data_IF_685705842369
#
_entry.id   IF_685705842369
#
_cell.length_a   1.000
_cell.length_b   1.000
_cell.length_c   1.000
_cell.angle_alpha   90.00
_cell.angle_beta   90.00
_cell.angle_gamma   90.00
#
_symmetry.space_group_name_H-M   'P 1'
#
loop_
_entity.id
_entity.type
_entity.pdbx_description
1 polymer ?
#
# COMPACT_ATOMS: atom_id res chain seq x y z
N UNK A 1 26.92 -25.01 23.65
CA UNK A 1 26.20 -24.13 22.62
C UNK A 1 24.58 -23.74 23.45
N UNK A 2 24.84 -22.53 23.93
CA UNK A 2 24.00 -21.99 25.27
C UNK A 2 22.73 -21.58 24.93
N UNK A 3 21.55 -22.13 25.80
CA UNK A 3 20.33 -22.63 25.79
C UNK A 3 19.74 -20.93 25.32
N UNK A 4 20.66 -19.55 25.59
CA UNK A 4 20.24 -18.63 25.08
C UNK A 4 19.85 -18.35 23.31
N UNK A 5 20.98 -18.93 22.84
CA UNK A 5 20.94 -19.00 21.55
C UNK A 5 19.54 -19.76 20.91
N UNK A 6 18.56 -20.73 21.31
CA UNK A 6 17.25 -20.95 21.05
C UNK A 6 16.48 -20.07 21.36
N UNK A 7 16.78 -19.28 22.72
CA UNK A 7 15.30 -18.47 23.04
C UNK A 7 15.76 -17.14 22.23
N UNK A 8 16.40 -17.10 21.47
CA UNK A 8 16.73 -15.47 20.76
C UNK A 8 16.12 -16.20 18.86
N UNK A 9 16.54 -17.67 18.68
CA UNK A 9 16.06 -17.97 17.37
C UNK A 9 14.48 -18.05 17.52
N UNK A 10 13.88 -18.68 18.42
CA UNK A 10 12.35 -18.84 18.93
C UNK A 10 11.81 -17.83 18.94
N UNK A 11 12.39 -16.41 19.32
CA UNK A 11 11.73 -15.15 19.20
C UNK A 11 11.52 -14.48 17.91
N UNK A 12 12.79 -14.79 17.11
CA UNK A 12 12.80 -13.89 16.21
C UNK A 12 12.15 -15.18 14.85
N UNK A 13 11.99 -16.17 14.80
CA UNK A 13 10.93 -17.17 14.39
C UNK A 13 9.15 -16.98 14.53
N UNK A 14 9.46 -16.45 15.98
CA UNK A 14 7.72 -16.12 16.34
C UNK A 14 7.37 -14.51 15.74
N UNK A 15 8.41 -13.59 15.51
CA UNK A 15 8.00 -12.51 14.55
C UNK A 15 7.96 -12.52 12.93
N UNK A 16 8.18 -13.97 12.95
CA UNK A 16 8.34 -13.72 11.13
C UNK A 16 7.15 -14.92 10.26
N UNK A 17 6.25 -15.58 11.86
CA UNK A 17 5.27 -16.31 11.72
C UNK A 17 3.95 -15.70 10.78
N UNK A 18 3.44 -14.70 11.34
CA UNK A 18 2.36 -14.23 11.32
C UNK A 18 2.91 -13.34 9.67
N UNK A 19 3.64 -12.89 9.23
CA UNK A 19 3.94 -12.02 7.83
C UNK A 19 4.11 -13.78 6.68
N UNK A 20 3.59 -14.85 7.12
CA UNK A 20 3.94 -16.10 6.24
C UNK A 20 2.66 -16.56 6.48
N UNK A 21 1.40 -15.92 6.73
CA UNK A 21 -0.22 -16.35 6.84
C UNK A 21 -0.90 -15.52 6.60
N UNK A 22 -0.76 -14.89 5.53
CA UNK A 22 -2.05 -13.77 4.98
C UNK A 22 -3.28 -14.95 4.33
N UNK A 23 -3.67 -15.31 5.98
CA UNK A 23 -5.18 -16.30 5.73
C UNK A 23 -6.28 -14.95 4.98
N UNK A 24 -6.64 -15.88 4.00
CA UNK A 24 -7.65 -14.65 2.92
C UNK A 24 -9.10 -14.42 4.28
N UNK A 25 -9.17 -13.57 4.37
CA UNK A 25 -10.26 -12.94 5.45
C UNK A 25 -11.46 -13.10 4.49
N UNK A 26 -12.00 -14.00 5.01
CA UNK A 26 -13.26 -15.08 4.86
C UNK A 26 -14.69 -14.02 5.09
N UNK A 27 -14.71 -12.37 5.02
CA UNK A 27 -15.56 -11.75 5.41
C UNK A 27 -17.00 -11.60 4.79
N UNK A 28 -17.50 -12.80 5.50
CA UNK A 28 -18.85 -13.77 4.87
C UNK A 28 -20.03 -12.29 5.60
N UNK A 29 -19.49 -11.02 5.79
CA UNK A 29 -20.57 -9.91 6.20
C UNK A 29 -19.55 -8.54 5.68
N UNK A 30 -20.21 -7.88 5.67
CA UNK A 30 -19.22 -6.29 5.33
C UNK A 30 -19.42 -5.90 7.05
N UNK A 31 -18.30 -5.96 7.63
CA UNK A 31 -18.28 -5.22 9.04
C UNK A 31 -18.27 -3.89 8.85
N UNK A 32 -19.04 -3.03 9.85
CA UNK A 32 -19.01 -1.17 9.78
C UNK A 32 -17.40 -0.91 10.13
N UNK A 33 -17.13 -1.83 11.36
CA UNK A 33 -16.10 -1.44 11.93
C UNK A 33 -14.78 -1.54 10.99
N UNK A 34 -14.63 -2.62 10.18
CA UNK A 34 -13.71 -3.05 9.11
C UNK A 34 -13.38 -1.89 7.96
N UNK A 35 -14.37 -1.97 7.46
CA UNK A 35 -14.78 -0.42 6.66
C UNK A 35 -14.13 0.91 6.99
N UNK A 36 -14.67 0.98 8.23
CA UNK A 36 -14.58 2.51 8.99
C UNK A 36 -12.58 2.11 9.16
N UNK A 37 -12.26 1.33 9.61
CA UNK A 37 -10.47 1.15 9.87
C UNK A 37 -10.11 0.69 8.64
N UNK A 38 -10.91 0.58 7.56
CA UNK A 38 -9.62 0.64 6.02
C UNK A 38 -9.79 1.64 5.52
N UNK A 39 -11.12 2.69 5.52
CA UNK A 39 -10.80 3.79 5.36
C UNK A 39 -9.97 4.52 6.27
N UNK A 40 -10.24 4.93 7.13
CA UNK A 40 -9.04 5.30 7.96
C UNK A 40 -7.71 5.39 7.51
N UNK A 41 -6.92 3.54 7.32
CA UNK A 41 -5.85 3.02 7.13
C UNK A 41 -5.45 3.92 5.57
N UNK A 42 -6.32 4.02 4.63
CA UNK A 42 -6.15 4.65 3.20
C UNK A 42 -5.97 5.90 3.63
N UNK A 43 -6.54 6.80 4.36
CA UNK A 43 -6.34 8.12 4.37
C UNK A 43 -5.32 8.66 5.44
N UNK A 44 -4.28 7.78 6.19
CA UNK A 44 -3.24 7.56 6.56
C UNK A 44 -1.94 7.42 5.50
N UNK A 45 -2.31 6.63 4.84
CA UNK A 45 -1.18 6.13 3.82
C UNK A 45 -1.28 7.02 2.94
N UNK A 46 -2.45 8.02 2.44
CA UNK A 46 -2.61 9.43 1.69
C UNK A 46 -1.49 10.58 2.11
N UNK A 47 -1.61 10.39 2.98
CA UNK A 47 -0.86 11.24 3.98
C UNK A 47 0.81 11.18 4.14
N UNK A 48 1.39 9.87 4.07
CA UNK A 48 2.35 9.64 3.77
C UNK A 48 2.79 10.21 2.48
N UNK A 49 2.38 10.53 1.36
CA UNK A 49 2.22 10.89 0.07
C UNK A 49 2.80 12.59 -0.04
N UNK A 50 0.96 13.08 0.61
CA UNK A 50 0.72 14.43 0.74
C UNK A 50 0.39 14.48 2.71
N UNK A 51 1.26 15.19 3.20
CA UNK A 51 2.72 15.82 2.97
C UNK A 51 4.11 15.36 3.62
N UNK A 52 4.14 14.18 3.94
CA UNK A 52 5.12 13.49 4.43
C UNK A 52 6.15 13.55 3.37
N UNK A 53 6.37 12.35 2.29
CA UNK A 53 7.27 12.90 1.55
C UNK A 53 7.56 13.57 0.66
N UNK A 54 6.57 14.85 0.21
CA UNK A 54 6.68 15.93 -0.57
C UNK A 54 7.72 16.99 0.14
N UNK A 55 7.38 17.24 1.95
CA UNK A 55 8.24 18.09 2.59
C UNK A 55 9.50 17.25 3.03
N UNK A 56 9.71 16.01 3.17
CA UNK A 56 10.93 15.53 3.21
C UNK A 56 11.84 15.63 1.94
N UNK A 57 11.21 15.51 0.65
CA UNK A 57 12.60 15.66 -0.60
C UNK A 57 12.29 16.83 -0.94
N UNK A 58 11.24 18.07 -0.52
CA UNK A 58 11.63 19.45 -1.03
C UNK A 58 12.89 19.88 0.19
N UNK A 59 12.71 19.16 1.18
CA UNK A 59 13.80 19.52 2.69
C UNK A 59 15.23 19.59 1.99
N UNK A 60 15.29 18.41 1.22
CA UNK A 60 16.91 18.29 0.67
C UNK A 60 17.67 18.55 -0.70
N UNK A 61 16.40 19.27 -0.76
CA UNK A 61 16.47 20.74 -2.14
C UNK A 61 16.87 21.82 -2.01
N UNK A 62 17.40 22.18 -3.18
CA UNK A 62 17.37 24.25 -2.54
C UNK A 62 16.27 24.83 -2.31
N UNK A 63 15.88 25.54 -1.81
CA UNK A 63 14.82 26.36 -0.84
C UNK A 63 14.09 27.20 -2.33
N UNK A 64 14.84 27.10 -3.17
CA UNK A 64 14.55 28.14 -4.52
C UNK A 64 13.73 27.18 -5.45
N UNK A 65 13.81 26.04 -5.04
CA UNK A 65 13.19 24.96 -6.15
C UNK A 65 12.54 24.05 -4.94
N UNK A 66 12.33 24.02 -3.62
CA UNK A 66 11.26 23.55 -3.07
C UNK A 66 9.43 23.60 -3.53
N UNK A 67 9.20 24.69 -3.77
CA UNK A 67 7.96 25.15 -4.89
C UNK A 67 7.57 24.38 -5.69
N UNK A 68 8.50 23.95 -6.41
CA UNK A 68 8.48 23.03 -8.06
C UNK A 68 8.55 21.71 -7.36
N UNK A 69 9.16 21.11 -6.35
CA UNK A 69 8.92 19.54 -6.00
C UNK A 69 7.57 19.10 -5.24
N UNK A 70 7.29 20.53 -4.31
CA UNK A 70 5.93 20.10 -4.10
C UNK A 70 4.82 20.03 -4.98
N UNK A 71 5.15 21.09 -5.97
CA UNK A 71 3.86 21.12 -7.05
C UNK A 71 3.87 19.37 -8.25
N UNK A 72 5.19 19.35 -8.20
CA UNK A 72 5.20 17.67 -8.94
C UNK A 72 4.37 16.36 -8.13
N UNK A 73 5.11 16.73 -6.31
CA UNK A 73 4.32 15.38 -5.66
C UNK A 73 2.77 15.76 -5.65
N UNK A 74 2.36 16.90 -5.66
CA UNK A 74 0.94 17.06 -5.77
C UNK A 74 0.29 16.53 -7.57
N UNK A 75 1.14 16.98 -8.07
CA UNK A 75 0.64 16.37 -9.51
C UNK A 75 1.01 15.01 -9.63
N UNK A 76 1.86 14.50 -9.31
CA UNK A 76 1.85 13.10 -9.23
C UNK A 76 1.10 12.30 -8.77
N UNK A 77 0.24 12.55 -7.61
CA UNK A 77 -0.57 11.70 -6.55
C UNK A 77 -1.84 12.16 -7.03
N UNK A 78 -2.12 13.08 -8.01
CA UNK A 78 -3.37 13.64 -8.86
C UNK A 78 -3.40 12.78 -9.95
N UNK A 79 -2.31 12.76 -10.82
CA UNK A 79 -2.03 11.52 -12.31
C UNK A 79 -2.32 10.51 -11.22
N UNK A 80 -1.37 9.68 -10.71
CA UNK A 80 -1.78 8.31 -10.31
C UNK A 80 -2.79 7.90 -9.49
N UNK A 81 -3.64 8.52 -8.96
CA UNK A 81 -4.97 8.36 -8.34
C UNK A 81 -6.06 8.52 -10.03
N UNK A 82 -5.84 9.14 -10.49
CA UNK A 82 -6.80 8.56 -11.73
C UNK A 82 -6.19 7.28 -12.74
N UNK A 83 -4.71 7.43 -13.11
CA UNK A 83 -4.12 6.14 -13.85
C UNK A 83 -4.66 5.04 -12.67
N UNK A 84 -4.49 4.62 -11.64
CA UNK A 84 -5.37 3.68 -10.70
C UNK A 84 -6.98 3.63 -11.02
N UNK A 85 -7.49 4.20 -10.99
CA UNK A 85 -8.71 4.22 -11.21
C UNK A 85 -9.54 3.73 -12.96
N UNK A 86 -8.67 4.49 -13.37
CA UNK A 86 -8.61 3.89 -14.64
C UNK A 86 -7.74 2.64 -15.52
N UNK A 87 -6.91 2.20 -15.05
CA UNK A 87 -6.08 0.86 -15.55
C UNK A 87 -5.76 0.19 -14.43
N UNK A 88 -5.59 1.10 -13.27
CA UNK A 88 -4.42 0.36 -12.53
C UNK A 88 -5.27 -0.62 -11.30
N UNK A 89 -6.59 -0.46 -11.41
CA UNK A 89 -7.38 -1.48 -10.50
C UNK A 89 -7.40 -2.56 -11.10
N UNK A 90 -8.22 -3.08 -12.38
CA UNK A 90 -8.05 -3.77 -13.37
C UNK A 90 -6.73 -4.59 -13.20
N UNK A 91 -6.00 -4.02 -13.85
CA UNK A 91 -4.58 -4.73 -13.95
C UNK A 91 -4.25 -5.54 -12.59
N UNK A 92 -4.98 -5.16 -11.42
CA UNK A 92 -4.23 -5.34 -9.79
C UNK A 92 -4.95 -6.73 -9.77
N UNK A 93 -6.26 -6.42 -9.70
CA UNK A 93 -7.57 -7.04 -9.09
C UNK A 93 -8.12 -7.61 -9.99
N UNK A 94 -7.54 -7.07 -11.42
CA UNK A 94 -8.77 -8.33 -12.26
C UNK A 94 -10.16 -8.32 -12.34
N UNK A 95 -10.88 -8.90 -13.83
CA UNK A 95 -12.18 -8.56 -13.26
C UNK A 95 -12.97 -9.90 -12.99
N UNK A 96 -13.82 -9.91 -12.49
CA UNK A 96 -14.62 -10.75 -11.47
C UNK A 96 -15.27 -11.84 -12.92
N UNK A 97 -14.87 -13.08 -12.89
CA UNK A 97 -14.89 -14.34 -13.93
C UNK A 97 -14.29 -14.23 -15.09
N UNK A 98 -12.58 -13.44 -15.34
CA UNK A 98 -12.04 -13.73 -16.17
C UNK A 98 -10.60 -15.20 -15.08
N UNK A 99 -10.31 -16.07 -15.86
CA UNK A 99 -8.72 -16.87 -15.38
C UNK A 99 -7.79 -15.43 -15.11
N UNK A 100 -6.95 -14.98 -13.87
CA UNK A 100 -5.63 -14.28 -14.50
C UNK A 100 -4.89 -14.80 -14.54
N UNK A 101 -4.21 -14.20 -15.71
CA UNK A 101 -2.87 -14.49 -15.78
C UNK A 101 -1.65 -14.40 -14.50
N UNK A 102 -0.52 -15.51 -14.05
CA UNK A 102 0.50 -15.45 -13.26
C UNK A 102 1.01 -13.81 -12.71
N UNK A 103 0.77 -12.67 -13.37
CA UNK A 103 1.68 -11.91 -13.63
C UNK A 103 1.22 -10.49 -13.68
N UNK A 104 0.11 -10.46 -14.52
CA UNK A 104 -0.98 -9.83 -14.84
C UNK A 104 -2.17 -9.39 -14.61
N UNK A 105 -3.15 -8.93 -13.75
CA UNK A 105 -4.53 -9.13 -14.28
C UNK A 105 -4.94 -8.51 -15.59
N UNK A 106 -6.26 -7.97 -15.75
CA UNK A 106 -6.78 -8.12 -17.07
C UNK A 106 -7.86 -6.46 -17.34
N UNK A 107 -8.10 -6.08 -18.33
CA UNK A 107 -8.64 -5.10 -18.64
C UNK A 107 -10.11 -5.55 -18.45
N UNK A 108 -10.45 -6.60 -18.67
CA UNK A 108 -12.31 -6.64 -18.27
C UNK A 108 -13.30 -5.65 -17.54
N UNK A 109 -12.65 -4.51 -16.46
CA UNK A 109 -13.58 -3.66 -16.44
C UNK A 109 -13.16 -2.41 -16.61
N UNK A 110 -12.73 -2.34 -17.77
CA UNK A 110 -12.56 -0.81 -18.55
C UNK A 110 -13.79 -1.33 -19.58
#
# INVERSE_FOLDING_TARGET
MSVKAIKTSLGFTAFLLPTLMSAPAMADTISGADTAWMLTSTALVLFMTLPGLSLFYAGLVRVKNALSVLMQCFALTALMSVLWFVIGYTLAFGSSGVEQGPWIGDLGNL
#
